data_IF_109364495396
#
_entry.id   IF_109364495396
#
_cell.length_a   1.000
_cell.length_b   1.000
_cell.length_c   1.000
_cell.angle_alpha   90.00
_cell.angle_beta   90.00
_cell.angle_gamma   90.00
#
_symmetry.space_group_name_H-M   'P 1'
#
loop_
_entity.id
_entity.type
_entity.pdbx_description
1 polymer ?
#
# COMPACT_ATOMS: atom_id res chain seq x y z
N UNK A 1 29.04 3.01 16.03
CA UNK A 1 27.56 2.01 15.39
C UNK A 1 26.42 3.40 15.01
N UNK A 2 26.92 2.77 13.43
CA UNK A 2 25.69 3.90 12.75
C UNK A 2 24.15 3.53 13.02
N UNK A 3 23.61 4.56 13.24
CA UNK A 3 21.73 4.47 12.80
C UNK A 3 21.78 4.09 11.22
N UNK A 4 21.44 2.82 10.96
CA UNK A 4 21.00 2.58 9.85
C UNK A 4 19.00 2.12 10.75
N UNK A 5 18.58 2.82 11.43
CA UNK A 5 17.77 2.24 11.50
C UNK A 5 16.30 3.56 11.76
N UNK A 6 16.32 5.05 11.02
CA UNK A 6 15.95 6.10 10.70
C UNK A 6 15.86 5.94 9.41
N UNK A 7 14.18 6.10 9.24
CA UNK A 7 13.31 6.63 7.68
C UNK A 7 14.38 7.47 7.14
N UNK A 8 14.01 8.09 6.55
CA UNK A 8 14.72 8.83 6.02
C UNK A 8 14.30 9.96 6.25
N UNK A 9 14.65 11.20 7.39
CA UNK A 9 14.05 12.70 7.88
C UNK A 9 13.44 13.15 6.82
N UNK A 10 13.50 13.15 5.14
CA UNK A 10 12.61 13.52 4.49
C UNK A 10 11.37 13.08 4.33
N UNK A 11 11.10 11.76 4.39
CA UNK A 11 9.50 10.73 4.71
C UNK A 11 8.89 11.13 5.89
N UNK A 12 9.62 10.98 7.02
CA UNK A 12 9.68 11.69 7.61
C UNK A 12 8.51 13.20 8.36
N UNK A 13 9.55 13.72 8.10
CA UNK A 13 8.59 15.38 7.49
C UNK A 13 7.10 15.45 6.68
N UNK A 14 7.47 14.60 5.68
CA UNK A 14 6.46 14.09 4.90
C UNK A 14 4.99 14.00 5.71
N UNK A 15 5.47 12.37 6.44
CA UNK A 15 4.35 12.05 7.29
C UNK A 15 3.66 12.59 8.44
N UNK A 16 4.88 13.32 8.91
CA UNK A 16 4.36 14.59 10.45
C UNK A 16 3.26 15.66 10.23
N UNK A 17 3.22 15.94 9.04
CA UNK A 17 2.69 17.16 8.56
C UNK A 17 0.90 16.56 8.34
N UNK A 18 0.80 15.44 8.74
CA UNK A 18 -0.52 14.45 9.37
C UNK A 18 -1.57 14.00 7.90
N UNK A 19 -0.83 14.52 6.43
CA UNK A 19 -1.63 14.43 5.42
C UNK A 19 -2.18 13.38 4.95
N UNK A 20 -1.85 12.32 5.65
CA UNK A 20 -2.44 10.92 5.25
C UNK A 20 -3.65 10.56 5.60
N UNK A 21 -4.52 11.12 6.59
CA UNK A 21 -5.97 11.08 6.55
C UNK A 21 -6.96 11.57 5.05
N UNK A 22 -5.84 12.74 5.04
CA UNK A 22 -7.04 13.80 3.74
C UNK A 22 -6.51 12.49 2.20
N UNK A 23 -5.29 11.92 2.52
CA UNK A 23 -4.60 11.36 1.16
C UNK A 23 -5.84 10.07 0.72
N UNK A 24 -6.18 9.33 1.19
CA UNK A 24 -7.37 8.15 0.77
C UNK A 24 -8.45 8.96 0.37
N UNK A 25 -8.95 9.77 1.40
CA UNK A 25 -10.00 10.27 1.00
C UNK A 25 -10.32 11.26 -0.14
N UNK A 26 -9.03 12.00 -0.69
CA UNK A 26 -9.04 13.13 -1.33
C UNK A 26 -8.21 12.80 -3.01
N UNK A 27 -7.02 12.06 -2.72
CA UNK A 27 -6.12 11.30 -4.06
C UNK A 27 -6.40 10.20 -5.03
N UNK A 28 -7.12 9.40 -4.35
CA UNK A 28 -7.34 8.22 -5.34
C UNK A 28 -9.01 7.45 -4.75
N UNK A 29 -10.18 7.84 -4.46
CA UNK A 29 -11.05 6.97 -4.58
C UNK A 29 -11.20 5.68 -4.69
N UNK A 30 -11.19 5.35 -5.88
CA UNK A 30 -10.80 4.57 -6.72
C UNK A 30 -9.78 3.17 -6.33
N UNK A 31 -8.55 3.67 -5.82
CA UNK A 31 -7.65 3.27 -5.06
C UNK A 31 -8.25 2.15 -3.92
N UNK A 32 -8.76 3.21 -2.95
CA UNK A 32 -9.64 2.77 -1.92
C UNK A 32 -10.43 1.73 -2.04
N UNK A 33 -11.51 1.94 -2.75
CA UNK A 33 -12.13 1.04 -3.15
C UNK A 33 -11.70 -0.30 -3.58
N UNK A 34 -10.85 -0.03 -4.48
CA UNK A 34 -10.19 -1.34 -5.02
C UNK A 34 -9.23 -2.36 -4.06
N UNK A 35 -8.29 -1.62 -3.44
CA UNK A 35 -7.86 -2.26 -2.49
C UNK A 35 -8.86 -2.99 -1.42
N UNK A 36 -9.81 -2.00 -0.75
CA UNK A 36 -10.66 -2.76 0.46
C UNK A 36 -11.57 -4.03 -0.85
N UNK A 37 -11.90 -4.08 -1.56
CA UNK A 37 -12.69 -5.14 -2.40
C UNK A 37 -11.46 -6.32 -2.95
N UNK A 38 -10.44 -6.13 -3.17
CA UNK A 38 -8.91 -6.75 -2.96
C UNK A 38 -8.65 -7.72 -1.56
N UNK A 39 -8.86 -6.77 -0.56
CA UNK A 39 -9.06 -7.44 0.39
C UNK A 39 -9.81 -8.34 0.72
N UNK A 40 -10.99 -8.12 0.28
CA UNK A 40 -11.99 -9.14 0.87
C UNK A 40 -12.14 -10.15 -0.06
N UNK A 41 -11.43 -10.32 -1.37
CA UNK A 41 -11.30 -11.31 -1.98
C UNK A 41 -10.40 -12.09 -1.27
N UNK A 42 -9.10 -11.77 -1.53
CA UNK A 42 -7.84 -12.36 -0.90
C UNK A 42 -7.41 -12.75 0.51
N UNK A 43 -8.35 -12.10 1.52
CA UNK A 43 -7.84 -12.72 2.72
C UNK A 43 -8.44 -14.13 3.29
N UNK A 44 -8.04 -15.07 3.88
CA UNK A 44 -8.89 -16.02 4.63
C UNK A 44 -10.04 -15.44 5.35
N UNK A 45 -11.22 -16.21 5.58
CA UNK A 45 -12.30 -15.56 5.89
C UNK A 45 -12.18 -15.72 7.34
N UNK A 46 -12.95 -14.32 7.71
CA UNK A 46 -12.58 -14.19 9.52
C UNK A 46 -13.70 -15.29 10.33
N UNK A 47 -12.91 -15.66 11.64
CA UNK A 47 -11.77 -14.86 12.10
C UNK A 47 -10.37 -15.19 11.78
N UNK A 48 -9.93 -14.49 11.09
CA UNK A 48 -8.49 -14.57 10.87
C UNK A 48 -7.39 -13.79 11.76
N UNK A 49 -5.95 -13.76 11.68
CA UNK A 49 -4.96 -12.72 12.46
C UNK A 49 -4.38 -12.01 10.90
N UNK A 50 -4.62 -11.23 11.01
CA UNK A 50 -4.02 -10.00 10.06
C UNK A 50 -2.98 -9.13 10.51
N UNK A 51 -1.80 -8.92 10.36
CA UNK A 51 -0.95 -8.03 10.25
C UNK A 51 -1.13 -6.60 9.35
N UNK A 52 -1.09 -6.09 9.81
CA UNK A 52 -1.35 -4.48 9.28
C UNK A 52 0.37 -3.88 9.21
N UNK A 53 0.86 -3.97 8.77
CA UNK A 53 2.36 -3.72 8.41
C UNK A 53 2.45 -2.46 7.65
N UNK A 54 2.71 -0.87 8.40
CA UNK A 54 2.92 0.16 7.76
C UNK A 54 1.39 0.76 7.56
N UNK A 55 0.62 0.02 8.08
CA UNK A 55 -0.83 0.43 8.36
C UNK A 55 -1.27 2.03 8.53
N UNK A 56 -0.25 2.92 8.91
CA UNK A 56 -0.91 4.01 9.16
C UNK A 56 -1.69 3.99 10.18
N UNK A 57 -2.43 5.43 10.09
CA UNK A 57 -3.94 5.67 10.91
C UNK A 57 -5.00 4.72 11.06
N UNK A 58 -4.86 3.76 10.43
CA UNK A 58 -5.28 2.43 10.58
C UNK A 58 -6.57 2.29 9.31
N UNK A 59 -6.51 2.57 8.28
CA UNK A 59 -7.53 2.78 6.76
C UNK A 59 -7.87 1.56 6.71
N UNK A 60 -7.18 0.65 6.61
CA UNK A 60 -7.04 -0.72 6.57
C UNK A 60 -7.56 -1.55 7.70
N UNK A 61 -6.67 -1.62 8.55
CA UNK A 61 -7.07 -2.13 9.74
C UNK A 61 -8.21 -2.46 10.57
N UNK A 62 -8.67 -0.77 10.32
CA UNK A 62 -10.22 -0.64 11.66
C UNK A 62 -11.07 -1.08 10.67
N UNK A 63 -11.54 -1.13 9.63
CA UNK A 63 -12.88 -1.70 8.31
C UNK A 63 -12.68 -3.00 8.65
N UNK A 64 -11.02 -4.05 8.61
CA UNK A 64 -11.13 -5.24 8.80
C UNK A 64 -11.43 -5.41 10.06
N UNK A 65 -10.80 -5.15 11.34
CA UNK A 65 -11.77 -5.34 12.54
C UNK A 65 -13.05 -5.38 13.24
N UNK A 66 -13.73 -4.75 12.13
CA UNK A 66 -15.19 -4.33 12.07
C UNK A 66 -15.57 -5.38 11.81
N UNK A 67 -15.22 -6.21 10.32
CA UNK A 67 -15.47 -7.12 9.32
C UNK A 67 -15.07 -8.24 9.92
N UNK A 68 -14.38 -9.10 11.57
CA UNK A 68 -14.40 -9.38 12.43
C UNK A 68 -13.47 -10.24 12.23
N UNK A 69 -11.80 -9.53 11.84
CA UNK A 69 -10.52 -9.95 12.17
C UNK A 69 -9.86 -9.63 13.31
N UNK A 70 -8.61 -10.10 13.34
CA UNK A 70 -7.72 -10.52 14.92
C UNK A 70 -6.74 -9.46 14.19
N UNK A 71 -7.34 -7.96 13.97
CA UNK A 71 -6.13 -6.99 13.30
C UNK A 71 -4.85 -6.76 13.94
N UNK A 72 -3.74 -6.70 14.16
CA UNK A 72 -2.51 -6.17 14.42
C UNK A 72 -1.75 -5.03 14.04
N UNK A 73 -1.93 -3.72 14.16
CA UNK A 73 -1.44 -2.73 13.17
C UNK A 73 -0.19 -2.49 13.74
N UNK A 74 1.16 -2.20 12.51
CA UNK A 74 2.44 -1.90 13.66
C UNK A 74 2.97 -0.61 12.29
N UNK A 75 3.81 0.71 13.00
CA UNK A 75 3.56 1.50 12.17
C UNK A 75 5.09 2.27 12.79
N UNK A 76 5.78 2.46 11.76
CA UNK A 76 6.57 3.13 11.69
C UNK A 76 6.97 4.31 12.83
N UNK A 77 5.54 5.42 12.29
CA UNK A 77 5.75 6.69 12.97
C UNK A 77 4.40 6.83 14.28
N UNK A 78 5.31 6.96 15.14
CA UNK A 78 4.50 6.99 16.37
C UNK A 78 2.62 7.55 16.20
N UNK A 79 2.83 8.82 15.65
CA UNK A 79 1.50 9.92 15.47
C UNK A 79 0.66 8.82 14.48
N UNK A 80 1.06 8.14 13.72
CA UNK A 80 -0.30 7.30 13.09
C UNK A 80 -0.32 6.20 13.81
N UNK A 81 0.44 5.69 15.01
CA UNK A 81 -0.27 4.34 16.11
C UNK A 81 -0.87 5.56 16.90
N UNK A 82 -0.65 6.67 17.71
CA UNK A 82 -1.56 7.07 18.51
C UNK A 82 -2.90 7.31 17.69
N UNK A 83 -3.00 7.72 16.18
CA UNK A 83 -4.42 8.27 15.84
C UNK A 83 -5.33 6.70 15.38
N UNK A 84 -4.03 5.13 14.78
CA UNK A 84 -5.08 4.33 15.00
C UNK A 84 -5.50 3.87 16.22
N UNK A 85 -4.95 3.87 17.12
CA UNK A 85 -5.71 3.99 18.93
C UNK A 85 -6.91 4.45 19.14
N UNK A 86 -6.41 5.97 19.00
CA UNK A 86 -7.84 6.74 19.12
C UNK A 86 -8.76 6.64 18.10
N UNK A 87 -8.60 5.60 17.03
CA UNK A 87 -9.82 6.07 15.99
C UNK A 87 -10.95 4.22 16.55
N UNK A 88 -9.61 3.39 16.80
CA UNK A 88 -9.82 2.12 17.38
C UNK A 88 -10.94 2.54 18.91
N UNK A 89 -10.33 2.90 19.68
CA UNK A 89 -11.29 3.35 20.77
C UNK A 89 -13.06 3.73 20.99
N UNK A 90 -12.86 4.95 19.61
CA UNK A 90 -13.60 5.14 18.94
C UNK A 90 -15.28 4.05 18.23
N UNK A 91 -14.31 3.33 17.13
CA UNK A 91 -15.14 2.31 16.83
C UNK A 91 -15.81 1.33 17.75
N UNK A 92 -14.72 1.27 18.78
CA UNK A 92 -15.48 0.48 20.21
C UNK A 92 -16.75 0.91 20.84
N UNK A 93 -16.17 2.37 20.96
CA UNK A 93 -17.54 3.50 21.70
C UNK A 93 -18.80 3.01 21.07
N UNK A 94 -18.60 3.01 19.50
CA UNK A 94 -19.90 2.82 18.60
C UNK A 94 -20.05 1.49 18.76
N UNK A 95 -19.84 0.42 19.31
CA UNK A 95 -20.40 -0.85 19.10
C UNK A 95 -19.76 -1.99 18.26
N UNK A 96 -18.39 -1.40 17.50
CA UNK A 96 -17.99 -2.23 16.31
C UNK A 96 -16.72 -3.17 17.26
N UNK A 97 -16.37 -3.50 16.93
CA UNK A 97 -14.87 -3.91 16.86
C UNK A 97 -13.72 -3.89 16.69
N UNK A 98 -12.81 -3.32 17.95
CA UNK A 98 -11.53 -2.57 17.48
C UNK A 98 -10.35 -3.53 16.98
N UNK A 99 -9.28 -2.68 17.17
CA UNK A 99 -7.87 -3.14 16.50
C UNK A 99 -7.68 -4.23 18.08
N UNK A 100 -6.87 -5.82 17.24
CA UNK A 100 -6.33 -6.38 18.60
C UNK A 100 -5.52 -5.67 19.47
N UNK A 101 -4.20 -5.04 18.53
CA UNK A 101 -3.29 -4.24 19.11
C UNK A 101 -2.66 -3.27 17.59
N UNK A 102 -2.27 -1.89 18.27
CA UNK A 102 -1.52 -0.80 17.20
C UNK A 102 -0.19 -0.70 18.06
N UNK A 103 0.81 -0.99 17.35
CA UNK A 103 2.30 -0.34 18.21
C UNK A 103 3.23 -0.12 17.21
N UNK A 104 4.04 1.08 17.49
CA UNK A 104 5.16 1.13 17.19
C UNK A 104 6.49 0.50 16.64
N UNK A 105 6.88 -0.08 15.48
CA UNK A 105 7.81 -0.82 14.86
C UNK A 105 8.27 -0.44 13.67
N UNK A 106 9.38 -1.60 13.68
CA UNK A 106 10.10 -1.37 12.00
C UNK A 106 9.47 -2.92 11.36
N UNK A 107 8.90 -2.52 9.95
CA UNK A 107 9.07 -3.73 9.19
C UNK A 107 10.13 -4.49 9.10
N UNK A 108 11.59 -4.56 8.98
CA UNK A 108 12.35 -5.23 8.95
C UNK A 108 12.50 -5.94 9.90
N UNK A 109 11.72 -6.05 11.25
CA UNK A 109 12.27 -6.60 12.37
C UNK A 109 11.11 -6.59 13.10
N UNK A 110 10.01 -7.64 12.64
CA UNK A 110 8.72 -8.13 13.13
C UNK A 110 8.29 -8.52 14.45
N UNK A 111 7.59 -8.03 15.42
CA UNK A 111 7.82 -8.45 17.24
C UNK A 111 6.94 -9.01 17.46
N UNK A 112 7.14 -10.45 16.35
CA UNK A 112 5.41 -11.21 16.63
C UNK A 112 6.38 -12.83 16.41
N UNK A 113 5.94 -13.63 16.42
CA UNK A 113 6.72 -15.20 16.92
C UNK A 113 6.15 -15.41 15.19
N UNK A 114 7.45 -16.57 14.91
CA UNK A 114 7.13 -17.33 13.71
C UNK A 114 5.79 -18.00 13.87
N UNK A 115 5.18 -17.89 12.36
CA UNK A 115 3.97 -18.31 12.07
C UNK A 115 2.80 -18.04 12.67
N UNK A 116 2.99 -16.94 13.61
CA UNK A 116 1.82 -16.28 13.86
C UNK A 116 0.29 -15.75 13.51
N UNK A 117 0.65 -15.41 12.30
CA UNK A 117 -0.71 -14.36 11.53
C UNK A 117 -0.81 -15.65 10.38
N UNK A 118 -2.36 -15.27 9.66
CA UNK A 118 -2.81 -16.16 8.48
C UNK A 118 -2.44 -15.53 6.98
N UNK A 119 -2.52 -13.86 7.70
CA UNK A 119 -2.33 -12.88 6.53
C UNK A 119 -1.25 -12.12 6.99
N UNK A 120 -0.42 -10.88 6.37
CA UNK A 120 0.41 -10.23 6.17
C UNK A 120 -0.03 -8.81 5.14
N UNK A 121 -0.22 -7.91 5.51
CA UNK A 121 -0.44 -6.69 4.64
C UNK A 121 0.81 -5.78 4.76
N UNK A 122 1.63 -5.60 3.24
CA UNK A 122 2.33 -4.60 3.34
C UNK A 122 2.02 -3.20 2.53
N UNK A 123 0.95 -2.74 2.99
CA UNK A 123 0.88 -1.68 1.80
C UNK A 123 1.15 -0.68 1.65
N UNK A 124 2.16 -0.46 2.48
CA UNK A 124 2.96 1.30 2.11
C UNK A 124 4.39 1.47 2.41
N UNK A 125 5.13 0.01 3.37
CA UNK A 125 6.26 0.52 3.75
C UNK A 125 7.38 0.34 2.27
N UNK A 126 7.33 -0.94 1.43
CA UNK A 126 8.00 -1.46 0.59
C UNK A 126 8.57 -0.03 -0.01
N UNK A 127 7.92 0.56 -0.60
CA UNK A 127 8.27 2.00 -1.41
C UNK A 127 9.22 3.11 -0.85
N UNK A 128 9.12 3.22 0.44
CA UNK A 128 10.10 3.70 1.68
C UNK A 128 11.55 3.11 2.02
N UNK A 129 11.44 2.07 1.64
CA UNK A 129 12.77 1.08 2.05
C UNK A 129 13.42 1.02 0.47
N UNK A 130 15.03 1.12 0.95
CA UNK A 130 15.95 0.82 -0.24
C UNK A 130 15.41 -1.48 -0.44
N UNK A 131 16.87 -1.75 -1.47
CA UNK A 131 16.38 -3.24 -1.57
C UNK A 131 17.01 -4.06 -1.04
N UNK A 132 18.13 -3.72 0.23
CA UNK A 132 18.00 -4.72 1.80
C UNK A 132 17.04 -4.69 2.43
N UNK A 133 16.37 -3.24 2.53
CA UNK A 133 15.15 -2.60 3.88
C UNK A 133 13.83 -3.74 3.11
N UNK A 134 13.82 -4.01 1.91
CA UNK A 134 12.43 -4.24 1.34
C UNK A 134 12.84 -5.83 1.03
N UNK A 135 14.13 -6.93 1.08
CA UNK A 135 14.10 -7.52 1.01
C UNK A 135 14.31 -8.31 2.79
N UNK A 136 14.56 -7.79 3.87
CA UNK A 136 14.28 -7.75 5.26
C UNK A 136 12.90 -7.71 5.62
N UNK A 137 11.77 -6.82 5.32
CA UNK A 137 10.90 -6.63 4.84
C UNK A 137 9.74 -7.85 4.84
N UNK A 138 10.09 -8.51 3.62
CA UNK A 138 9.56 -9.38 2.91
C UNK A 138 9.99 -11.18 3.61
N UNK A 139 11.30 -10.72 4.23
CA UNK A 139 11.38 -12.02 4.95
C UNK A 139 10.59 -12.28 6.51
N UNK A 140 10.54 -10.79 6.90
CA UNK A 140 9.66 -11.02 8.04
C UNK A 140 8.62 -11.31 7.94
N UNK A 141 8.17 -10.65 6.97
CA UNK A 141 6.20 -10.88 6.81
C UNK A 141 6.86 -12.59 6.43
N UNK A 142 7.32 -13.34 5.77
CA UNK A 142 7.27 -14.47 5.26
C UNK A 142 7.36 -15.45 7.13
N UNK A 143 8.56 -14.86 7.72
CA UNK A 143 8.56 -15.47 9.27
C UNK A 143 7.40 -15.82 9.82
N UNK A 144 6.43 -14.17 10.02
CA UNK A 144 5.22 -14.27 10.66
C UNK A 144 4.20 -15.09 10.51
N UNK A 145 4.12 -15.27 8.93
CA UNK A 145 2.93 -16.18 8.15
C UNK A 145 3.22 -17.56 8.62
N UNK A 146 1.95 -18.29 8.71
CA UNK A 146 1.68 -19.75 8.74
C UNK A 146 1.27 -20.15 8.10
N UNK A 147 2.26 -21.70 7.49
CA UNK A 147 1.86 -22.35 5.93
C UNK A 147 1.00 -21.78 5.25
N UNK A 148 1.07 -21.54 4.32
CA UNK A 148 0.19 -20.76 3.46
C UNK A 148 -0.97 -19.56 3.72
N UNK A 149 -0.45 -19.06 5.02
CA UNK A 149 -0.62 -17.36 5.15
C UNK A 149 -0.48 -16.67 3.70
N UNK A 150 -1.12 -16.01 3.67
CA UNK A 150 -1.35 -14.77 2.38
C UNK A 150 -0.39 -13.51 2.87
N UNK A 151 0.38 -13.06 1.63
CA UNK A 151 0.90 -11.85 1.71
C UNK A 151 0.02 -10.59 0.58
N UNK A 152 -0.01 -9.85 0.87
CA UNK A 152 -0.58 -8.62 0.37
C UNK A 152 0.61 -7.72 0.48
N UNK A 153 1.25 -7.58 -0.58
CA UNK A 153 2.58 -6.23 -0.59
C UNK A 153 1.60 -5.67 -2.09
N UNK A 154 1.74 -4.12 -1.64
CA UNK A 154 1.59 -3.20 -2.64
C UNK A 154 2.33 -2.18 -2.80
N UNK A 155 3.06 -2.00 -4.07
CA UNK A 155 3.94 -0.96 -4.70
C UNK A 155 3.25 -0.03 -5.15
N UNK A 156 4.06 1.45 -5.78
CA UNK A 156 3.74 2.27 -6.70
C UNK A 156 4.46 2.08 -7.79
N UNK A 157 3.86 2.06 -8.83
CA UNK A 157 4.55 1.82 -10.07
C UNK A 157 5.50 2.49 -10.73
N UNK A 158 6.25 2.37 -11.48
CA UNK A 158 7.08 3.17 -11.70
C UNK A 158 6.46 3.99 -13.00
N UNK A 159 5.16 4.19 -13.52
CA UNK A 159 4.50 4.93 -14.44
C UNK A 159 3.58 5.60 -13.86
N UNK A 160 3.43 5.40 -12.16
CA UNK A 160 2.10 5.95 -11.67
C UNK A 160 2.18 7.76 -11.80
N UNK A 161 3.57 8.17 -11.54
CA UNK A 161 3.93 9.91 -11.51
C UNK A 161 3.89 10.17 -12.96
N UNK A 162 4.10 9.87 -14.06
CA UNK A 162 4.17 10.03 -15.47
C UNK A 162 2.01 10.11 -15.48
N UNK A 163 1.76 9.10 -15.36
CA UNK A 163 0.46 9.16 -15.64
C UNK A 163 -0.47 10.39 -14.69
N UNK A 164 -0.37 10.38 -13.79
CA UNK A 164 -0.74 11.55 -12.89
C UNK A 164 -0.32 12.78 -13.26
N UNK A 165 1.00 13.09 -14.01
CA UNK A 165 1.90 14.18 -14.51
C UNK A 165 0.82 14.23 -15.96
N UNK A 166 0.74 13.54 -16.71
CA UNK A 166 -0.24 13.64 -18.01
C UNK A 166 -1.60 14.41 -17.08
N UNK A 167 -2.45 13.65 -16.45
CA UNK A 167 -3.78 14.40 -15.82
C UNK A 167 -3.45 15.79 -15.11
N UNK A 168 -2.45 15.99 -14.50
CA UNK A 168 -2.87 16.90 -13.55
C UNK A 168 -1.79 18.29 -14.54
N UNK A 169 -1.10 17.35 -15.99
CA UNK A 169 -0.60 18.65 -16.73
C UNK A 169 1.14 19.21 -15.85
N UNK A 170 1.35 18.04 -15.24
CA UNK A 170 2.58 18.77 -14.37
C UNK A 170 3.81 18.12 -15.48
N UNK A 171 3.93 17.40 -16.41
CA UNK A 171 4.60 16.92 -17.46
C UNK A 171 5.35 18.30 -18.44
N UNK A 172 4.00 19.37 -18.14
CA UNK A 172 4.47 20.81 -18.62
C UNK A 172 5.37 21.17 -17.96
N UNK A 173 6.24 20.85 -16.97
CA UNK A 173 7.44 21.66 -16.30
C UNK A 173 8.34 20.37 -16.66
N UNK A 174 9.75 20.79 -17.24
CA UNK A 174 11.03 20.16 -17.82
C UNK A 174 11.27 19.30 -16.76
N UNK A 175 11.37 19.75 -15.41
CA UNK A 175 11.67 19.08 -14.36
C UNK A 175 11.33 18.12 -13.89
N UNK A 176 10.00 18.06 -13.41
CA UNK A 176 8.61 16.59 -13.42
C UNK A 176 8.89 16.06 -14.46
N UNK A 177 9.10 16.37 -16.33
CA UNK A 177 9.30 15.74 -17.32
C UNK A 177 10.45 14.37 -17.23
N UNK A 178 11.47 15.70 -16.67
CA UNK A 178 13.20 14.86 -16.20
C UNK A 178 13.19 13.51 -15.14
N UNK A 179 12.48 13.87 -13.76
CA UNK A 179 11.89 13.68 -12.88
C UNK A 179 11.13 12.05 -13.34
N UNK A 180 10.00 11.91 -13.90
CA UNK A 180 9.26 10.96 -14.70
C UNK A 180 10.10 10.06 -15.23
N UNK A 181 10.61 10.52 -16.28
CA UNK A 181 11.38 9.99 -17.06
C UNK A 181 12.59 8.93 -16.90
N UNK A 182 13.94 9.44 -15.04
CA UNK A 182 14.56 9.09 -14.50
C UNK A 182 13.64 7.86 -13.53
N UNK A 183 12.68 8.13 -13.26
CA UNK A 183 11.69 6.82 -12.14
C UNK A 183 11.33 5.93 -13.41
N UNK A 184 10.78 6.33 -14.37
CA UNK A 184 10.87 4.99 -15.03
C UNK A 184 11.59 4.01 -16.04
N UNK A 185 12.68 4.78 -16.04
CA UNK A 185 14.15 3.93 -16.32
C UNK A 185 14.84 3.20 -15.05
N UNK A 186 14.55 3.80 -14.07
CA UNK A 186 15.44 3.10 -12.66
C UNK A 186 14.61 2.68 -11.69
N UNK A 187 13.19 3.25 -11.68
CA UNK A 187 12.74 2.85 -9.91
C UNK A 187 13.03 3.94 -9.10
N UNK A 188 13.45 4.56 -9.20
CA UNK A 188 14.11 5.66 -7.90
C UNK A 188 13.15 6.99 -8.65
N UNK A 189 12.69 7.43 -7.62
CA UNK A 189 11.13 8.41 -7.77
C UNK A 189 12.18 9.39 -6.30
N UNK A 190 12.65 10.76 -6.86
CA UNK A 190 13.12 11.73 -6.15
C UNK A 190 13.16 13.38 -5.76
N UNK A 191 12.48 13.92 -5.23
CA UNK A 191 11.91 15.14 -5.29
C UNK A 191 13.08 16.05 -5.11
N UNK A 192 14.74 16.13 -5.83
CA UNK A 192 15.56 16.70 -5.54
C UNK A 192 15.03 18.36 -5.06
N UNK A 193 13.62 19.09 -5.67
CA UNK A 193 14.14 20.48 -5.33
C UNK A 193 12.86 20.71 -4.20
N UNK A 194 13.01 19.69 -3.84
CA UNK A 194 12.03 19.63 -2.41
C UNK A 194 10.81 20.05 -2.44
N UNK A 195 9.95 20.21 -3.62
CA UNK A 195 8.60 21.05 -3.81
C UNK A 195 7.40 19.78 -3.14
N UNK A 196 6.67 20.63 -1.92
CA UNK A 196 5.88 19.96 -1.01
C UNK A 196 4.92 19.36 -1.95
N UNK A 197 3.78 19.42 -3.33
CA UNK A 197 3.01 19.27 -3.98
C UNK A 197 3.73 17.60 -4.61
N UNK A 198 5.07 17.20 -4.84
CA UNK A 198 5.81 16.05 -5.56
C UNK A 198 5.73 14.85 -3.88
N UNK A 199 5.52 14.13 -4.91
CA UNK A 199 5.80 13.10 -4.08
C UNK A 199 7.19 12.87 -3.99
N UNK A 200 7.20 12.18 -2.37
CA UNK A 200 8.75 12.17 -1.82
C UNK A 200 9.57 10.67 -2.50
N UNK A 201 10.92 10.99 -1.62
CA UNK A 201 11.77 9.94 -2.18
C UNK A 201 11.23 8.55 -2.07
N UNK A 202 11.47 7.87 -2.63
CA UNK A 202 10.58 6.33 -3.38
C UNK A 202 11.04 5.35 -4.32
N UNK A 203 11.40 4.05 -4.07
CA UNK A 203 11.42 3.20 -4.98
C UNK A 203 9.85 3.04 -5.70
N UNK A 204 9.64 2.95 -6.62
CA UNK A 204 8.91 2.61 -7.97
C UNK A 204 8.78 1.36 -8.39
N UNK A 205 8.19 0.13 -8.52
CA UNK A 205 8.03 -1.18 -8.99
C UNK A 205 7.73 -1.04 -10.39
N UNK A 206 8.54 -1.78 -11.27
CA UNK A 206 8.12 -2.57 -12.61
C UNK A 206 7.17 -3.83 -11.57
N UNK A 207 6.10 -4.19 -12.47
CA UNK A 207 5.38 -5.27 -12.49
C UNK A 207 6.21 -6.77 -12.27
N UNK A 208 7.14 -6.89 -12.92
CA UNK A 208 7.86 -8.03 -13.14
C UNK A 208 8.89 -7.86 -11.61
N UNK A 209 9.03 -6.88 -11.82
CA UNK A 209 10.46 -6.78 -10.52
C UNK A 209 9.50 -6.82 -8.94
N UNK A 210 8.56 -6.42 -8.87
CA UNK A 210 7.68 -6.90 -7.64
C UNK A 210 7.32 -8.36 -7.16
N UNK A 211 6.97 -8.90 -8.55
CA UNK A 211 6.91 -10.34 -8.78
C UNK A 211 7.91 -11.22 -7.90
N UNK A 212 9.39 -10.74 -8.69
CA UNK A 212 10.17 -11.07 -8.75
C UNK A 212 10.67 -11.03 -7.15
N UNK A 213 11.28 -9.92 -6.58
CA UNK A 213 11.29 -9.50 -5.24
C UNK A 213 10.44 -10.46 -4.21
N UNK A 214 9.07 -10.46 -4.56
CA UNK A 214 8.12 -11.50 -3.07
C UNK A 214 8.80 -12.86 -3.65
N UNK A 215 8.89 -13.30 -4.85
CA UNK A 215 9.40 -14.61 -5.17
C UNK A 215 10.63 -15.01 -5.05
N UNK A 216 11.70 -14.29 -4.70
CA UNK A 216 13.15 -14.14 -3.78
C UNK A 216 13.18 -14.41 -2.62
N UNK A 217 11.99 -13.76 -2.07
CA UNK A 217 11.55 -13.46 -0.43
C UNK A 217 11.19 -15.36 -0.26
N UNK A 218 11.20 -15.97 -1.05
CA UNK A 218 10.63 -17.51 -0.83
C UNK A 218 9.33 -17.50 -0.92
N UNK A 219 8.20 -16.66 -1.43
CA UNK A 219 7.13 -16.87 -1.68
C UNK A 219 6.51 -17.46 -2.93
N UNK A 220 5.59 -18.82 -2.94
CA UNK A 220 4.67 -18.79 -4.30
C UNK A 220 3.87 -17.65 -4.26
N UNK A 221 4.27 -16.99 -5.91
CA UNK A 221 3.22 -15.63 -6.36
C UNK A 221 2.03 -16.04 -6.92
N UNK A 222 1.07 -15.87 -6.32
CA UNK A 222 -0.16 -16.02 -7.14
C UNK A 222 -0.17 -14.80 -8.03
N UNK A 223 0.36 -13.84 -8.22
CA UNK A 223 0.74 -12.80 -9.16
C UNK A 223 0.83 -11.58 -8.72
N UNK A 224 0.77 -10.73 -10.04
CA UNK A 224 0.80 -9.24 -9.76
C UNK A 224 -0.64 -9.16 -10.27
N UNK A 225 -1.17 -7.67 -9.38
CA UNK A 225 -2.92 -7.23 -9.93
C UNK A 225 -2.28 -6.03 -10.14
N UNK A 226 -3.22 -5.40 -10.92
CA UNK A 226 -3.49 -3.87 -10.68
C UNK A 226 -4.52 -3.44 -9.92
N UNK A 227 -4.60 -2.21 -9.07
CA UNK A 227 -5.24 -2.02 -8.18
C UNK A 227 -6.35 -0.88 -8.86
N UNK A 228 -6.12 -0.28 -9.75
CA UNK A 228 -6.93 0.71 -10.04
C UNK A 228 -6.51 0.00 -11.71
N UNK A 229 -5.89 -0.49 -12.56
CA UNK A 229 -5.88 -0.54 -13.61
C UNK A 229 -5.91 0.18 -14.92
N UNK A 230 -7.27 0.59 -15.76
CA UNK A 230 -6.97 1.60 -16.65
C UNK A 230 -8.09 2.46 -16.03
N UNK A 231 -8.49 2.97 -14.71
CA UNK A 231 -9.17 3.30 -13.88
C UNK A 231 -8.38 4.19 -13.08
N UNK A 232 -7.13 4.08 -13.38
CA UNK A 232 -6.31 5.62 -12.77
C UNK A 232 -6.29 6.84 -13.98
N UNK A 233 -7.13 6.52 -15.13
CA UNK A 233 -7.16 7.89 -16.32
C UNK A 233 -8.61 8.16 -16.19
N UNK A 234 -9.06 7.89 -14.94
CA UNK A 234 -10.92 8.65 -15.14
C UNK A 234 -10.37 9.94 -14.22
N UNK A 235 -10.82 10.82 -14.93
CA UNK A 235 -11.26 12.19 -14.12
C UNK A 235 -11.80 12.72 -13.36
N UNK A 236 -13.67 12.20 -13.35
CA UNK A 236 -14.56 12.30 -12.50
C UNK A 236 -15.03 11.15 -11.64
N UNK A 237 -14.51 10.92 -10.72
CA UNK A 237 -14.46 9.57 -10.14
C UNK A 237 -16.00 9.76 -9.25
N UNK A 238 -16.35 11.00 -8.82
CA UNK A 238 -17.72 10.71 -8.51
C UNK A 238 -19.03 10.62 -9.13
N UNK A 239 -18.74 11.10 -10.40
CA UNK A 239 -19.26 10.39 -11.37
C UNK A 239 -19.68 8.91 -11.52
N UNK A 240 -18.47 8.27 -11.59
CA UNK A 240 -18.38 6.54 -11.27
C UNK A 240 -18.82 5.71 -9.90
N UNK A 241 -18.46 6.41 -8.71
CA UNK A 241 -18.38 6.08 -7.62
C UNK A 241 -19.38 6.01 -6.63
N UNK A 242 -20.08 7.58 -7.11
CA UNK A 242 -21.26 8.03 -5.86
C UNK A 242 -22.51 6.97 -6.42
N UNK A 243 -22.92 6.22 -7.62
CA UNK A 243 -23.54 5.77 -7.78
C UNK A 243 -23.19 4.37 -8.03
N UNK A 244 -24.11 3.24 -7.29
CA UNK A 244 -23.53 2.44 -6.90
C UNK A 244 -23.44 1.18 -8.14
N UNK A 245 -24.29 1.31 -8.83
CA UNK A 245 -24.78 0.94 -10.34
C UNK A 245 -23.35 1.03 -11.15
N UNK A 246 -22.99 2.31 -11.75
CA UNK A 246 -22.01 2.74 -12.38
C UNK A 246 -20.48 2.17 -11.83
N UNK A 247 -20.10 2.51 -10.30
CA UNK A 247 -19.30 1.73 -9.62
C UNK A 247 -19.24 0.10 -9.81
N UNK A 248 -19.79 -0.13 -9.89
CA UNK A 248 -20.34 -1.95 -9.76
C UNK A 248 -19.50 -2.11 -11.09
N UNK A 249 -20.16 -1.40 -12.65
CA UNK A 249 -19.90 -1.45 -13.53
C UNK A 249 -18.16 -1.43 -13.90
N UNK A 250 -17.45 -0.42 -13.36
CA UNK A 250 -16.57 0.40 -13.26
C UNK A 250 -15.70 -0.75 -12.33
N UNK A 251 -15.73 -1.56 -11.78
CA UNK A 251 -15.00 -2.98 -10.44
C UNK A 251 -14.76 -3.86 -11.72
N UNK A 252 -16.04 -4.15 -11.87
CA UNK A 252 -15.99 -5.30 -13.29
C UNK A 252 -15.13 -5.12 -14.27
N UNK A 253 -15.37 -3.93 -15.22
CA UNK A 253 -14.34 -3.27 -15.76
C UNK A 253 -12.83 -4.01 -15.68
N UNK A 254 -12.52 -2.89 -14.55
CA UNK A 254 -10.88 -3.33 -14.07
C UNK A 254 -11.13 -4.59 -13.85
N UNK A 255 -11.67 -5.65 -13.12
CA UNK A 255 -11.63 -6.83 -12.45
C UNK A 255 -11.16 -7.53 -13.86
N UNK A 256 -11.72 -7.12 -14.94
CA UNK A 256 -11.66 -7.97 -16.17
C UNK A 256 -9.90 -7.90 -16.83
N UNK A 257 -9.82 -6.83 -16.62
CA UNK A 257 -8.33 -7.18 -17.03
C UNK A 257 -7.28 -6.36 -16.31
N UNK A 258 -7.30 -6.54 -14.78
CA UNK A 258 -6.63 -6.74 -14.08
C UNK A 258 -5.37 -7.34 -13.41
N UNK A 259 -5.69 -8.14 -13.88
CA UNK A 259 -3.90 -9.15 -13.97
C UNK A 259 -3.26 -9.46 -15.63
N UNK A 260 -3.91 -8.63 -16.60
CA UNK A 260 -3.00 -8.43 -18.03
C UNK A 260 -1.96 -8.07 -18.13
N UNK A 261 -1.21 -8.84 -18.83
CA UNK A 261 0.90 -8.05 -18.46
C UNK A 261 0.51 -6.90 -19.26
N UNK A 262 0.04 -6.79 -20.36
CA UNK A 262 -0.61 -5.90 -21.21
C UNK A 262 -0.71 -4.51 -20.52
N UNK A 263 -1.86 -4.96 -19.60
CA UNK A 263 -2.50 -3.57 -18.97
C UNK A 263 -1.84 -2.81 -17.32
N UNK A 264 -1.20 -4.17 -17.01
CA UNK A 264 -0.83 -3.83 -15.53
C UNK A 264 -0.45 -2.46 -15.18
N UNK A 265 0.98 -1.58 -16.53
CA UNK A 265 1.60 -0.32 -16.90
C UNK A 265 0.49 0.54 -16.86
N UNK A 266 -0.78 0.22 -16.79
CA UNK A 266 -1.57 0.84 -16.81
C UNK A 266 -2.48 1.74 -15.30
N UNK A 267 -1.56 1.00 -14.48
CA UNK A 267 -2.31 1.10 -12.90
C UNK A 267 -1.42 2.26 -12.26
N UNK A 268 -1.18 3.16 -11.39
CA UNK A 268 -0.74 3.84 -10.65
C UNK A 268 -0.11 2.89 -9.28
N UNK A 269 -1.21 2.16 -8.93
CA UNK A 269 -0.83 0.96 -8.02
C UNK A 269 -1.21 -0.52 -8.48
N UNK A 270 0.06 -1.37 -7.58
CA UNK A 270 0.29 -2.66 -7.61
C UNK A 270 0.10 -3.46 -6.48
N UNK A 271 -0.72 -4.53 -6.45
CA UNK A 271 -0.55 -5.35 -6.01
C UNK A 271 -0.15 -6.90 -5.74
N UNK A 272 1.06 -7.36 -5.43
CA UNK A 272 1.58 -8.47 -5.68
C UNK A 272 0.90 -9.73 -4.37
N UNK A 273 0.40 -11.04 -4.08
CA UNK A 273 0.03 -11.89 -3.66
C UNK A 273 1.00 -12.73 -3.40
N UNK A 274 1.20 -13.02 -2.65
CA UNK A 274 1.86 -14.38 -1.80
C UNK A 274 1.42 -15.46 -1.21
N UNK A 275 1.90 -16.75 -1.53
CA UNK A 275 1.30 -17.57 -0.16
C UNK A 275 2.84 -17.68 0.53
N UNK A 276 2.79 -18.00 1.93
CA UNK A 276 4.25 -18.93 3.15
C UNK A 276 3.97 -20.23 2.79
#
# INVERSE_FOLDING_TARGET
>A
MSDAHQLDPEILTHYELGLEHARLETVSRIEGVRTRELLQRLLPAPPAVVLDVGGGAGVHALPLARDGYEVHLLDAVPLHVEQARAASAAQEADGDDGLASARAGDARALPWEDGSADAVLLLGPLYHLDGDGRAAALAEARRVLRPRGVLLAAAVSRFASTLDGIHARALADPVFAGMCAHTVATGEHRNLDGRAEWFTTAHFHHPDELWDEVAVAGFEVDGVIAIEGPASFVRDEGWWLDDPERRERLLEAVRRVEREPSVLGASAHLLAVGRA
#
